data_IF_549215773394
#
_entry.id   IF_549215773394
#
_cell.length_a   1.000
_cell.length_b   1.000
_cell.length_c   1.000
_cell.angle_alpha   90.00
_cell.angle_beta   90.00
_cell.angle_gamma   90.00
#
_symmetry.space_group_name_H-M   'P 1'
#
loop_
_entity.id
_entity.type
_entity.pdbx_description
1 polymer ?
#
# COMPACT_ATOMS: atom_id res chain seq x y z
N UNK A 1 -0.87 12.89 -6.65
CA UNK A 1 -1.02 11.42 -6.31
C UNK A 1 -1.36 10.92 -6.93
N UNK A 2 -0.90 10.08 -8.20
CA UNK A 2 -1.22 9.43 -8.89
C UNK A 2 -0.70 7.70 -8.79
N UNK A 3 -0.69 6.73 -9.12
CA UNK A 3 -0.25 5.38 -8.72
C UNK A 3 1.18 5.34 -8.40
N UNK A 4 1.92 6.03 -9.50
CA UNK A 4 3.06 6.31 -9.79
C UNK A 4 3.74 7.17 -8.09
N UNK A 5 3.47 7.93 -7.98
CA UNK A 5 3.33 8.61 -6.60
C UNK A 5 3.03 7.97 -5.54
N UNK A 6 2.34 6.81 -5.50
CA UNK A 6 1.90 6.30 -4.45
C UNK A 6 3.09 4.92 -4.65
N UNK A 7 3.27 4.41 -5.64
CA UNK A 7 4.36 3.09 -5.58
C UNK A 7 5.55 3.69 -5.02
N UNK A 8 5.99 4.99 -5.48
CA UNK A 8 7.55 5.46 -5.01
C UNK A 8 7.30 6.09 -3.73
N UNK A 9 6.05 6.35 -3.11
CA UNK A 9 6.31 6.48 -1.84
C UNK A 9 6.07 5.38 -1.24
N UNK A 10 5.93 3.93 -1.10
CA UNK A 10 5.50 2.65 -0.61
C UNK A 10 7.05 2.43 -0.57
N UNK A 11 7.43 1.87 -1.76
CA UNK A 11 9.22 1.70 -1.53
C UNK A 11 9.81 2.91 -1.02
N UNK A 12 10.03 4.10 -0.37
CA UNK A 12 10.89 4.76 0.35
C UNK A 12 10.37 3.98 1.71
N UNK A 13 10.04 3.05 2.48
CA UNK A 13 10.13 2.77 3.51
C UNK A 13 11.56 1.52 3.38
N UNK A 14 12.04 1.39 4.83
CA UNK A 14 12.75 1.31 4.47
C UNK A 14 12.72 -0.85 4.49
N UNK A 15 13.41 -1.60 3.56
CA UNK A 15 13.23 -2.58 3.82
C UNK A 15 11.65 -3.13 2.99
N UNK A 16 11.49 -2.01 2.24
CA UNK A 16 9.69 -2.29 1.54
C UNK A 16 10.49 -2.73 -0.26
N UNK A 17 9.54 -3.47 -0.50
CA UNK A 17 9.60 -4.56 -1.63
C UNK A 17 8.11 -4.82 -2.55
N UNK A 18 8.44 -4.18 -3.67
CA UNK A 18 6.98 -4.72 -4.99
C UNK A 18 7.14 -6.06 -5.37
N UNK A 19 5.46 -6.54 -4.70
CA UNK A 19 5.39 -7.74 -5.48
C UNK A 19 3.94 -7.62 -5.75
N UNK A 20 3.49 -8.73 -6.86
CA UNK A 20 2.49 -8.91 -7.67
C UNK A 20 1.45 -9.65 -6.31
N UNK A 21 -0.05 -10.37 -6.41
CA UNK A 21 -0.85 -10.94 -5.58
C UNK A 21 -2.39 -10.67 -6.86
N UNK A 22 -2.08 -11.86 -7.43
CA UNK A 22 -3.57 -11.85 -8.06
C UNK A 22 -3.68 -10.48 -8.62
N UNK A 23 -2.75 -10.11 -9.66
CA UNK A 23 -2.93 -9.16 -10.92
C UNK A 23 -3.01 -7.87 -9.86
N UNK A 24 -2.55 -7.56 -9.01
CA UNK A 24 -2.35 -6.24 -8.13
C UNK A 24 -1.27 -6.02 -7.19
N UNK A 25 -0.18 -4.95 -7.97
CA UNK A 25 0.54 -4.62 -6.60
C UNK A 25 1.05 -4.95 -5.28
N UNK A 26 1.30 -5.23 -4.44
CA UNK A 26 1.69 -5.38 -3.18
C UNK A 26 2.90 -4.80 -2.88
N UNK A 27 2.95 -3.96 -1.39
CA UNK A 27 4.32 -3.53 -0.89
C UNK A 27 4.51 -4.77 0.80
N UNK A 28 5.13 -4.74 0.55
CA UNK A 28 5.91 -5.54 1.94
C UNK A 28 7.21 -5.07 2.34
N UNK A 29 7.67 -5.13 3.81
CA UNK A 29 8.22 -5.50 4.50
C UNK A 29 8.43 -6.77 5.95
N UNK A 30 9.78 -7.00 5.23
CA UNK A 30 10.27 -8.48 5.79
C UNK A 30 8.70 -9.29 5.41
N UNK A 31 8.85 -9.44 4.31
CA UNK A 31 7.41 -10.34 3.50
C UNK A 31 5.85 -9.80 4.24
N UNK A 32 5.78 -9.07 4.77
CA UNK A 32 4.46 -8.85 5.24
C UNK A 32 4.11 -7.96 4.27
N UNK A 33 2.55 -8.00 3.76
CA UNK A 33 1.76 -6.80 2.67
C UNK A 33 1.33 -5.52 3.94
N UNK A 34 1.80 -4.36 3.51
CA UNK A 34 1.54 -3.39 4.09
C UNK A 34 0.48 -2.31 3.57
N UNK A 35 0.31 -2.00 1.86
CA UNK A 35 0.03 -1.92 0.96
C UNK A 35 -0.57 -2.74 0.01
N UNK A 36 -1.23 -2.40 -0.61
CA UNK A 36 -1.85 -2.67 -2.04
C UNK A 36 -2.54 -1.69 -3.35
N UNK A 37 -2.36 -1.81 -4.70
CA UNK A 37 -3.11 -1.10 -5.68
C UNK A 37 -4.14 -2.10 -5.81
N UNK A 38 -4.92 -2.77 -5.71
CA UNK A 38 -6.28 -3.46 -5.78
C UNK A 38 -6.91 -3.18 -6.58
N UNK A 39 -7.54 -1.98 -6.65
CA UNK A 39 -8.16 -1.07 -7.44
C UNK A 39 -8.15 0.15 -8.02
N UNK A 40 -6.43 -0.02 -8.62
CA UNK A 40 -5.60 1.86 -8.99
C UNK A 40 -6.53 2.17 -9.87
N UNK A 41 -7.04 1.74 -10.84
CA UNK A 41 -7.69 2.12 -12.22
C UNK A 41 -8.89 2.92 -11.58
N UNK A 42 -9.62 2.53 -10.26
CA UNK A 42 -10.74 3.76 -9.85
C UNK A 42 -9.68 4.72 -9.31
N UNK A 43 -8.42 5.11 -8.91
CA UNK A 43 -7.80 6.00 -8.33
C UNK A 43 -7.65 5.70 -6.11
N UNK A 44 -8.01 3.97 -6.17
CA UNK A 44 -7.62 3.60 -4.91
C UNK A 44 -6.92 2.64 -4.54
N UNK A 45 -6.49 2.89 -3.24
CA UNK A 45 -5.48 1.21 -2.49
C UNK A 45 -6.21 1.41 -1.45
N UNK A 46 -5.42 0.34 -1.01
CA UNK A 46 -5.50 -0.32 0.49
C UNK A 46 -4.32 -0.36 1.40
N UNK A 47 -4.70 -0.05 2.32
CA UNK A 47 -3.65 -0.31 3.87
C UNK A 47 -3.84 -1.00 4.61
N UNK A 48 -2.72 -1.71 5.25
CA UNK A 48 -2.99 -2.13 6.66
C UNK A 48 -3.02 -1.61 7.61
N UNK A 49 -3.46 -0.97 8.24
CA UNK A 49 -3.18 0.10 9.77
C UNK A 49 -3.77 -1.35 10.96
N UNK A 50 -3.21 -0.66 12.13
CA UNK A 50 -3.86 -0.72 13.43
C UNK A 50 -4.59 -0.19 14.08
N UNK A 51 -5.87 -0.77 14.76
CA UNK A 51 -7.09 -0.17 14.97
C UNK A 51 -7.06 1.15 15.09
N UNK A 52 -5.68 1.64 15.91
CA UNK A 52 -5.82 3.01 16.86
C UNK A 52 -5.55 3.95 14.65
N UNK A 53 -4.39 4.00 14.23
CA UNK A 53 -4.17 4.05 12.96
C UNK A 53 -5.69 4.30 12.15
N UNK A 54 -6.61 3.23 12.20
CA UNK A 54 -7.29 3.58 11.20
C UNK A 54 -8.81 4.21 11.93
N UNK A 55 -8.92 4.27 13.17
CA UNK A 55 -9.44 5.11 14.00
C UNK A 55 -9.13 6.77 14.03
N UNK A 56 -7.86 7.21 13.57
CA UNK A 56 -7.10 8.35 13.24
C UNK A 56 -7.48 8.72 11.60
N UNK A 57 -7.69 7.90 11.07
CA UNK A 57 -7.77 8.08 9.38
C UNK A 57 -9.39 8.59 8.99
N UNK A 58 -10.22 7.62 10.03
CA UNK A 58 -11.68 8.31 9.72
C UNK A 58 -12.05 9.41 10.73
N UNK A 59 -11.17 10.19 11.47
CA UNK A 59 -12.18 10.94 12.43
C UNK A 59 -11.59 12.72 11.73
#
# INVERSE_FOLDING_TARGET
MDSSDSQELALGFGDAEESAHMGAADFRVGGRIFATLAHEHLGFGNLILSAELQQALIA
#
